data_IF_313658671220
#
_entry.id   IF_313658671220
#
_cell.length_a   1.000
_cell.length_b   1.000
_cell.length_c   1.000
_cell.angle_alpha   90.00
_cell.angle_beta   90.00
_cell.angle_gamma   90.00
#
_symmetry.space_group_name_H-M   'P 1'
#
loop_
_entity.id
_entity.type
_entity.pdbx_description
1 polymer ?
#
# COMPACT_ATOMS: atom_id res chain seq x y z
N UNK A 1 -5.07 -6.90 13.67
CA UNK A 1 -6.11 -5.57 14.26
C UNK A 1 -5.71 -4.11 12.98
N UNK A 2 -6.95 -3.63 12.58
CA UNK A 2 -6.75 -2.87 11.52
C UNK A 2 -6.06 -1.49 12.21
N UNK A 3 -5.57 -0.60 11.98
CA UNK A 3 -4.74 0.53 12.35
C UNK A 3 -5.78 1.42 12.50
N UNK A 4 -5.96 2.88 13.37
CA UNK A 4 -7.01 3.87 13.46
C UNK A 4 -6.70 4.13 12.46
N UNK A 5 -7.67 5.12 11.53
CA UNK A 5 -7.49 5.75 10.50
C UNK A 5 -7.87 7.70 11.07
N UNK A 6 -6.79 8.15 10.73
CA UNK A 6 -6.77 9.74 11.29
C UNK A 6 -7.54 10.63 10.69
N UNK A 7 -7.48 10.75 9.43
CA UNK A 7 -8.02 11.85 8.32
C UNK A 7 -9.02 10.60 7.46
N UNK A 8 -10.10 11.44 6.83
CA UNK A 8 -11.27 11.30 5.80
C UNK A 8 -10.57 10.74 4.54
N UNK A 9 -9.07 10.80 4.46
CA UNK A 9 -8.45 10.99 3.37
C UNK A 9 -7.87 9.02 2.96
N UNK A 10 -7.34 8.92 4.79
CA UNK A 10 -7.41 7.74 5.46
C UNK A 10 -8.80 6.54 5.45
N UNK A 11 -10.11 7.08 6.02
CA UNK A 11 -10.78 6.59 5.83
C UNK A 11 -11.40 6.08 4.18
N UNK A 12 -11.32 6.58 3.47
CA UNK A 12 -11.55 6.89 1.44
C UNK A 12 -10.59 5.43 1.34
N UNK A 13 -9.17 5.78 1.63
CA UNK A 13 -8.53 4.65 1.12
C UNK A 13 -8.66 2.94 2.31
N UNK A 14 -8.91 2.72 3.27
CA UNK A 14 -9.14 2.02 3.76
C UNK A 14 -10.70 1.12 3.51
N UNK A 15 -11.48 2.07 3.07
CA UNK A 15 -13.01 1.70 2.68
C UNK A 15 -13.25 0.77 1.33
N UNK A 16 -12.51 2.15 0.09
CA UNK A 16 -11.81 1.57 -1.24
C UNK A 16 -11.28 0.32 -1.32
N UNK A 17 -10.26 -0.01 -0.54
CA UNK A 17 -9.05 -1.03 -0.73
C UNK A 17 -9.84 -2.49 0.09
N UNK A 18 -10.91 -2.19 1.04
CA UNK A 18 -11.28 -2.77 1.70
C UNK A 18 -12.49 -3.73 0.78
N UNK A 19 -13.14 -3.26 0.43
CA UNK A 19 -14.04 -3.54 -0.82
C UNK A 19 -13.55 -4.13 -2.45
N UNK A 20 -12.49 -3.29 -2.54
CA UNK A 20 -11.70 -4.08 -4.27
C UNK A 20 -10.64 -5.35 -3.63
N UNK A 21 -10.25 -5.70 -2.34
CA UNK A 21 -9.80 -6.73 -2.31
C UNK A 21 -10.66 -7.64 -2.04
N UNK A 22 -11.96 -7.46 -0.98
CA UNK A 22 -12.97 -8.66 -0.92
C UNK A 22 -14.07 -8.72 -2.27
N UNK A 23 -13.80 -8.16 -3.15
CA UNK A 23 -14.13 -8.58 -4.57
C UNK A 23 -13.33 -9.24 -5.27
N UNK A 24 -11.97 -8.81 -5.30
CA UNK A 24 -10.92 -9.54 -5.68
C UNK A 24 -11.02 -11.43 -4.77
N UNK A 25 -11.85 -11.66 -3.76
CA UNK A 25 -11.84 -12.98 -2.72
C UNK A 25 -10.83 -13.08 -2.12
N UNK A 26 -9.99 -11.71 -1.16
CA UNK A 26 -8.92 -12.11 -0.88
C UNK A 26 -9.39 -12.64 0.53
N UNK A 27 -8.64 -13.46 1.66
CA UNK A 27 -8.74 -13.34 3.17
C UNK A 27 -9.10 -12.21 3.91
N UNK A 28 -10.06 -12.09 4.91
CA UNK A 28 -10.25 -11.02 5.92
C UNK A 28 -8.88 -10.44 7.12
N UNK A 29 -7.79 -11.80 6.80
CA UNK A 29 -6.92 -10.87 7.39
C UNK A 29 -5.49 -10.69 6.28
N UNK A 30 -5.63 -11.00 5.01
CA UNK A 30 -5.16 -10.61 4.19
C UNK A 30 -5.53 -9.29 3.92
N UNK A 31 -7.06 -8.79 4.21
CA UNK A 31 -7.07 -7.50 3.71
C UNK A 31 -6.27 -6.25 4.35
N UNK A 32 -6.90 -7.21 6.17
CA UNK A 32 -6.37 -6.18 7.21
C UNK A 32 -4.71 -5.81 7.45
N UNK A 33 -4.28 -6.77 6.36
CA UNK A 33 -2.38 -6.44 6.00
C UNK A 33 -2.46 -5.63 4.80
N UNK A 34 -3.32 -5.70 3.91
CA UNK A 34 -2.64 -4.65 2.85
C UNK A 34 -3.82 -3.15 3.22
N UNK A 35 -4.48 -3.25 4.38
CA UNK A 35 -4.80 -2.15 4.27
C UNK A 35 -4.16 -1.28 5.46
N UNK A 36 -3.60 -1.74 5.85
CA UNK A 36 -1.94 -1.86 7.10
C UNK A 36 -0.92 -1.08 6.16
N UNK A 37 -0.95 -1.75 5.55
CA UNK A 37 0.75 -1.75 4.67
C UNK A 37 0.43 0.07 3.81
N UNK A 38 -1.29 -0.05 3.41
CA UNK A 38 -1.61 1.27 2.05
C UNK A 38 -1.33 2.43 3.11
N UNK A 39 -2.14 2.21 4.75
CA UNK A 39 -2.19 3.01 5.52
C UNK A 39 -0.34 3.88 5.95
N UNK A 40 0.36 2.76 6.11
CA UNK A 40 1.38 3.04 6.81
C UNK A 40 1.68 3.96 5.15
N UNK A 41 2.45 3.42 3.61
CA UNK A 41 2.57 4.08 2.92
C UNK A 41 2.09 5.14 2.33
N UNK A 42 0.86 5.15 2.90
CA UNK A 42 0.20 7.24 2.72
C UNK A 42 0.54 8.17 3.88
N UNK A 43 0.76 7.28 5.40
CA UNK A 43 1.37 7.79 6.03
C UNK A 43 3.20 8.79 5.62
N UNK A 44 3.85 7.27 5.25
CA UNK A 44 5.14 7.82 5.20
C UNK A 44 5.39 8.35 3.60
N UNK A 45 4.68 8.69 2.78
CA UNK A 45 4.40 9.39 1.71
C UNK A 45 4.41 10.74 1.61
N UNK A 46 5.36 11.70 1.15
CA UNK A 46 5.33 12.83 1.18
C UNK A 46 4.61 13.23 0.26
N UNK A 47 4.56 13.08 -1.02
CA UNK A 47 4.22 13.83 -2.12
C UNK A 47 3.82 12.59 -2.54
N UNK A 48 2.34 12.63 -3.31
CA UNK A 48 1.57 11.84 -4.26
C UNK A 48 1.32 12.68 -5.42
N UNK A 49 1.45 11.92 -6.83
CA UNK A 49 0.84 12.56 -7.93
C UNK A 49 -0.72 12.90 -7.59
N UNK A 50 -0.83 13.86 -8.56
CA UNK A 50 -2.06 14.61 -7.89
C UNK A 50 -3.24 13.09 -8.77
N UNK A 51 -4.26 12.98 -7.35
CA UNK A 51 -5.67 12.28 -8.00
C UNK A 51 -4.99 10.53 -7.79
N UNK A 52 -3.72 10.24 -7.65
CA UNK A 52 -3.15 8.66 -7.56
C UNK A 52 -2.68 8.47 -6.55
N UNK A 53 -3.41 8.89 -5.17
CA UNK A 53 -2.81 8.52 -3.85
C UNK A 53 -3.41 7.08 -3.67
N UNK A 54 -4.98 6.63 -4.09
CA UNK A 54 -5.32 5.56 -3.81
C UNK A 54 -4.94 4.59 -4.79
N UNK A 55 -4.67 4.78 -6.15
CA UNK A 55 -3.90 3.63 -6.53
C UNK A 55 -2.99 3.30 -6.46
N UNK A 56 -2.20 4.30 -5.73
CA UNK A 56 -1.00 4.10 -5.24
C UNK A 56 -0.70 2.97 -4.35
N UNK A 57 -1.71 3.31 -3.28
CA UNK A 57 -2.00 2.59 -2.26
C UNK A 57 -3.00 1.44 -2.49
N UNK A 58 -3.37 1.09 -3.27
CA UNK A 58 -4.08 -0.20 -3.59
C UNK A 58 -3.02 -1.03 -4.15
N UNK A 59 -2.52 -0.44 -5.08
CA UNK A 59 -0.99 -1.01 -5.64
C UNK A 59 0.05 -1.91 -4.81
N UNK A 60 -0.01 -1.00 -3.55
CA UNK A 60 1.17 -1.02 -2.20
C UNK A 60 0.23 -2.38 -1.59
N UNK A 61 -1.04 -2.27 -1.18
CA UNK A 61 -1.73 -3.39 -0.87
C UNK A 61 -1.79 -4.39 -1.10
N UNK A 62 -2.04 -4.46 -3.10
CA UNK A 62 -1.73 -5.59 -3.39
C UNK A 62 -0.63 -6.69 -3.48
N UNK A 63 0.74 -5.56 -3.50
CA UNK A 63 1.85 -6.18 -3.88
C UNK A 63 2.44 -6.76 -2.19
N UNK A 64 1.66 -6.57 -1.17
CA UNK A 64 1.67 -6.89 0.17
C UNK A 64 1.10 -8.36 0.14
N UNK A 65 0.30 -8.43 -0.34
CA UNK A 65 -1.03 -9.63 0.30
C UNK A 65 -0.34 -10.64 -1.07
N UNK A 66 0.08 -10.24 -1.93
CA UNK A 66 0.35 -11.14 -3.57
C UNK A 66 1.93 -11.27 -3.64
N UNK A 67 2.58 -11.92 -2.69
CA UNK A 67 3.81 -12.52 -2.46
C UNK A 67 4.32 -13.82 -3.21
N UNK A 68 4.01 -13.85 -4.33
CA UNK A 68 4.53 -15.38 -5.25
C UNK A 68 5.14 -15.07 -6.92
N UNK A 69 5.74 -14.12 -7.16
CA UNK A 69 6.86 -14.34 -8.50
C UNK A 69 7.23 -13.34 -8.54
N UNK A 70 8.37 -12.72 -7.85
CA UNK A 70 9.89 -12.06 -7.84
C UNK A 70 10.19 -11.84 -6.76
N UNK A 71 10.99 -12.65 -6.80
CA UNK A 71 11.85 -12.42 -5.55
C UNK A 71 13.25 -11.88 -6.25
N UNK A 72 13.78 -10.65 -5.48
CA UNK A 72 15.28 -10.17 -5.45
C UNK A 72 15.16 -9.42 -7.12
N UNK A 73 15.41 -8.32 -7.29
CA UNK A 73 15.68 -6.94 -7.76
C UNK A 73 16.37 -5.64 -6.74
N UNK A 74 16.22 -6.07 -5.23
CA UNK A 74 16.47 -4.50 -4.54
C UNK A 74 17.63 -4.36 -4.46
N UNK A 75 18.77 -4.01 -5.69
CA UNK A 75 19.98 -4.22 -5.68
C UNK A 75 19.93 -3.01 -6.78
N UNK A 76 19.95 -1.79 -6.83
CA UNK A 76 21.33 -1.31 -6.03
C UNK A 76 20.86 0.27 -6.72
N UNK A 77 20.50 0.86 -5.02
CA UNK A 77 20.50 2.36 -5.09
C UNK A 77 21.85 2.71 -4.47
N UNK A 78 22.95 2.60 -5.99
CA UNK A 78 24.09 3.17 -5.66
C UNK A 78 23.98 4.87 -5.85
N UNK A 79 24.25 5.05 -4.52
CA UNK A 79 24.56 6.55 -3.97
C UNK A 79 26.38 6.59 -4.82
N UNK A 80 26.44 7.49 -5.77
CA UNK A 80 27.60 8.10 -6.09
C UNK A 80 27.19 9.70 -6.10
N UNK A 81 27.51 10.66 -5.42
CA UNK A 81 27.90 11.22 -5.26
C UNK A 81 29.38 11.41 -5.04
N UNK A 82 30.08 12.31 -5.94
CA UNK A 82 31.40 13.45 -5.74
C UNK A 82 32.32 12.17 -5.33
N UNK A 83 33.20 12.40 -6.32
CA UNK A 83 34.70 12.81 -6.19
C UNK A 83 35.41 13.07 -7.59
#
# INVERSE_FOLDING_TARGET
MREPVKNSIEAFIVKHIDKQLQAEGYLPSEIDRGINEALRFYRTTVTFSKGKVFDSCLTKARHLIKPTKKAATRSNKKKKAAA
#
